data_IF_377450138213
#
_entry.id   IF_377450138213
#
_cell.length_a   1.000
_cell.length_b   1.000
_cell.length_c   1.000
_cell.angle_alpha   90.00
_cell.angle_beta   90.00
_cell.angle_gamma   90.00
#
_symmetry.space_group_name_H-M   'P 1'
#
loop_
_entity.id
_entity.type
_entity.pdbx_description
1 polymer ?
#
# COMPACT_ATOMS: atom_id res chain seq x y z
N UNK A 1 -1.92 30.19 7.96
CA UNK A 1 -1.98 28.75 7.82
C UNK A 1 -0.57 28.70 7.70
N UNK A 2 -0.03 27.56 8.18
CA UNK A 2 1.36 27.37 8.05
C UNK A 2 1.73 26.92 6.37
N UNK A 3 2.10 27.22 5.45
CA UNK A 3 2.72 26.23 4.23
C UNK A 3 3.06 25.43 4.16
N UNK A 4 2.59 24.42 4.04
CA UNK A 4 3.12 23.14 3.94
C UNK A 4 3.98 22.69 3.14
N UNK A 5 4.97 21.83 3.57
CA UNK A 5 6.40 21.90 3.13
C UNK A 5 6.36 21.28 1.43
N UNK A 6 6.90 21.24 0.52
CA UNK A 6 6.70 21.39 -0.41
C UNK A 6 7.01 19.66 -0.74
N UNK A 7 8.35 19.38 0.20
CA UNK A 7 8.50 18.06 0.02
C UNK A 7 7.72 16.71 0.36
N UNK A 8 6.26 17.54 1.36
CA UNK A 8 5.10 16.42 1.68
C UNK A 8 4.49 16.09 0.40
N UNK A 9 4.34 17.74 -0.70
CA UNK A 9 3.54 17.35 -1.33
C UNK A 9 4.35 16.13 -2.46
N UNK A 10 5.42 16.45 -2.67
CA UNK A 10 6.16 15.65 -3.54
C UNK A 10 6.21 14.15 -3.46
N UNK A 11 6.48 13.69 -1.55
CA UNK A 11 5.96 12.61 -1.18
C UNK A 11 4.98 11.76 -1.73
N UNK A 12 3.98 12.88 -1.58
CA UNK A 12 2.34 12.40 -1.98
C UNK A 12 2.49 11.59 -3.32
N UNK A 13 3.25 12.43 -4.83
CA UNK A 13 3.23 12.07 -6.00
C UNK A 13 3.86 10.79 -5.72
N UNK A 14 5.38 10.87 -5.40
CA UNK A 14 6.34 9.22 -5.39
C UNK A 14 5.47 8.50 -4.81
N UNK A 15 4.52 8.23 -3.67
CA UNK A 15 3.87 7.43 -2.97
C UNK A 15 2.85 6.31 -3.83
N UNK A 16 2.18 7.18 -4.40
CA UNK A 16 1.32 6.95 -5.88
C UNK A 16 1.97 6.56 -6.92
N UNK A 17 3.00 7.21 -7.65
CA UNK A 17 3.40 6.97 -8.99
C UNK A 17 4.56 5.90 -9.10
N UNK A 18 5.23 5.75 -7.92
CA UNK A 18 6.55 5.10 -7.74
C UNK A 18 6.16 3.75 -6.82
N UNK A 19 6.31 4.73 -5.10
CA UNK A 19 6.52 3.13 -4.59
C UNK A 19 5.79 3.77 -3.42
N UNK A 20 4.75 3.59 -3.02
CA UNK A 20 3.65 3.15 -1.96
C UNK A 20 4.43 3.07 -0.71
N UNK A 21 5.25 1.71 -0.64
CA UNK A 21 5.61 0.81 0.48
C UNK A 21 7.20 1.38 0.12
N UNK A 22 8.02 1.93 0.83
CA UNK A 22 9.54 2.54 0.98
C UNK A 22 9.98 3.17 2.42
N UNK A 23 11.38 2.54 2.34
CA UNK A 23 12.25 3.48 3.25
C UNK A 23 11.94 4.26 2.85
N UNK A 24 12.33 5.71 3.25
CA UNK A 24 12.53 6.55 2.37
C UNK A 24 13.96 7.16 3.67
N UNK A 25 14.52 6.97 4.29
CA UNK A 25 15.92 7.35 5.02
C UNK A 25 16.63 6.52 4.16
N UNK A 26 16.71 5.29 4.09
CA UNK A 26 17.56 4.25 3.48
C UNK A 26 17.39 5.10 1.98
N UNK A 27 16.01 5.10 1.63
CA UNK A 27 16.48 5.70 -0.24
C UNK A 27 17.01 6.59 -0.29
N UNK A 28 16.84 7.55 0.19
CA UNK A 28 17.42 8.93 0.12
C UNK A 28 18.82 9.07 0.62
N UNK A 29 19.14 8.57 1.99
CA UNK A 29 20.50 8.21 2.38
C UNK A 29 21.69 7.77 1.36
N UNK A 30 21.31 6.33 0.93
CA UNK A 30 21.63 5.45 0.26
C UNK A 30 21.67 6.10 -1.30
N UNK A 31 21.13 6.97 -1.57
CA UNK A 31 20.72 7.44 -2.76
C UNK A 31 22.02 8.68 -3.23
N UNK A 32 22.12 8.99 -2.15
CA UNK A 32 22.90 10.70 -2.26
C UNK A 32 24.35 10.08 -1.96
N UNK A 33 24.61 9.04 -1.58
CA UNK A 33 25.95 8.46 -1.16
C UNK A 33 26.53 7.97 -2.33
N UNK A 34 25.78 6.95 -3.47
CA UNK A 34 25.67 6.44 -4.23
C UNK A 34 25.89 8.01 -5.36
N UNK A 35 25.04 8.38 -5.57
CA UNK A 35 25.84 10.04 -6.50
C UNK A 35 26.93 10.37 -6.60
N UNK A 36 27.32 10.70 -4.95
CA UNK A 36 28.44 11.09 -4.67
C UNK A 36 29.72 9.85 -5.21
N UNK A 37 29.47 8.61 -4.91
CA UNK A 37 30.29 8.26 -5.67
C UNK A 37 30.55 7.31 -6.84
N UNK A 38 29.71 7.44 -7.61
CA UNK A 38 29.33 7.57 -8.85
C UNK A 38 30.07 8.71 -9.47
N UNK A 39 29.81 10.21 -9.08
CA UNK A 39 30.89 11.55 -9.30
C UNK A 39 32.43 11.11 -9.04
N UNK A 40 32.25 10.84 -8.16
CA UNK A 40 34.18 10.83 -7.70
C UNK A 40 34.53 9.59 -8.08
N UNK A 41 34.01 8.35 -8.14
CA UNK A 41 35.20 7.35 -8.29
C UNK A 41 34.66 6.25 -9.72
N UNK A 42 33.40 6.86 -10.22
CA UNK A 42 33.50 6.48 -11.86
C UNK A 42 32.73 5.04 -11.70
N UNK A 43 32.05 4.40 -10.60
CA UNK A 43 31.29 3.21 -10.85
C UNK A 43 29.67 3.63 -11.41
N UNK A 44 30.01 2.49 -12.27
CA UNK A 44 28.86 2.54 -12.99
C UNK A 44 27.53 1.93 -12.24
N UNK A 45 26.16 2.03 -12.71
CA UNK A 45 24.99 1.07 -12.87
C UNK A 45 24.68 0.27 -12.50
N UNK A 46 26.08 -0.48 -14.01
CA UNK A 46 25.89 -1.78 -14.10
C UNK A 46 26.81 -2.69 -13.10
N UNK A 47 27.08 -2.39 -12.41
CA UNK A 47 28.61 -2.97 -11.33
C UNK A 47 27.69 -3.06 -10.12
N UNK A 48 26.44 -2.70 -10.05
CA UNK A 48 26.05 -2.61 -8.72
C UNK A 48 24.70 -4.05 -9.24
N UNK A 49 24.77 -4.48 -7.51
CA UNK A 49 23.44 -5.23 -7.94
C UNK A 49 21.72 -5.24 -8.16
N UNK A 50 21.15 -6.05 -8.56
CA UNK A 50 19.82 -5.80 -8.87
C UNK A 50 19.14 -4.76 -8.00
N UNK A 51 18.93 -5.27 -6.68
CA UNK A 51 18.49 -4.53 -5.56
C UNK A 51 18.79 -3.20 -5.53
N UNK A 52 20.56 -3.01 -5.62
CA UNK A 52 20.59 -1.53 -5.48
C UNK A 52 20.51 -0.48 -7.26
N UNK A 53 20.57 -1.58 -7.98
CA UNK A 53 20.12 -0.42 -9.08
C UNK A 53 18.49 -0.39 -9.25
N UNK A 54 17.64 -0.95 -8.89
CA UNK A 54 16.19 -1.02 -8.65
C UNK A 54 15.90 0.34 -6.97
N UNK A 55 16.45 0.32 -6.01
CA UNK A 55 16.89 1.57 -5.16
C UNK A 55 17.20 2.70 -5.57
N UNK A 56 18.35 2.73 -6.49
CA UNK A 56 19.07 3.94 -7.31
C UNK A 56 17.95 4.33 -8.21
N UNK A 57 17.48 3.71 -9.38
CA UNK A 57 16.46 3.93 -9.91
C UNK A 57 15.62 4.72 -9.35
N UNK A 58 14.76 4.36 -8.57
CA UNK A 58 13.83 4.77 -7.58
C UNK A 58 14.12 6.21 -7.27
N UNK A 59 15.26 6.41 -6.29
CA UNK A 59 15.88 7.46 -5.98
C UNK A 59 15.98 8.34 -7.19
N UNK A 60 16.75 8.35 -7.98
CA UNK A 60 16.38 9.40 -9.30
C UNK A 60 15.02 9.91 -10.16
N UNK A 61 13.98 8.20 -9.90
CA UNK A 61 13.04 9.23 -10.27
C UNK A 61 12.46 10.07 -9.13
N UNK A 62 12.66 10.12 -7.81
CA UNK A 62 12.11 10.88 -7.08
C UNK A 62 13.05 12.28 -6.89
N UNK A 63 14.65 12.54 -7.55
CA UNK A 63 15.12 13.30 -7.64
C UNK A 63 14.15 14.56 -9.84
N UNK A 64 13.91 13.46 -10.17
CA UNK A 64 13.23 13.82 -11.57
C UNK A 64 11.74 14.54 -11.06
N UNK A 65 11.57 13.90 -9.88
CA UNK A 65 9.82 14.57 -9.44
C UNK A 65 9.41 15.71 -8.64
N UNK A 66 11.20 15.87 -8.11
CA UNK A 66 11.43 17.11 -7.50
C UNK A 66 12.57 17.98 -7.72
N UNK A 67 12.00 19.13 -8.51
CA UNK A 67 13.02 19.52 -9.71
C UNK A 67 13.95 20.56 -8.54
N UNK A 68 13.88 21.01 -7.56
CA UNK A 68 14.41 21.69 -6.74
C UNK A 68 15.26 20.96 -5.57
N UNK A 69 14.87 19.62 -5.70
CA UNK A 69 15.57 18.68 -4.54
C UNK A 69 16.91 17.99 -5.31
N UNK A 70 17.66 18.15 -6.38
CA UNK A 70 18.18 17.63 -6.97
C UNK A 70 19.46 19.07 -6.81
N UNK A 71 19.12 20.17 -6.79
CA UNK A 71 19.72 21.44 -6.54
C UNK A 71 19.89 21.79 -5.38
N UNK A 72 19.08 21.39 -4.59
CA UNK A 72 19.10 21.48 -3.01
C UNK A 72 20.36 20.73 -2.70
N UNK A 73 20.18 19.19 -3.08
CA UNK A 73 20.83 17.93 -2.45
C UNK A 73 22.41 18.05 -2.82
N UNK A 74 22.59 18.43 -3.62
CA UNK A 74 23.98 18.42 -4.27
C UNK A 74 24.85 19.43 -4.33
N UNK A 75 24.20 20.80 -3.97
CA UNK A 75 24.81 22.43 -3.90
C UNK A 75 25.23 22.61 -2.68
N UNK A 76 24.78 22.15 -1.88
CA UNK A 76 25.19 22.40 -0.17
C UNK A 76 25.96 21.25 0.49
N UNK A 77 26.82 21.55 1.37
CA UNK A 77 27.23 20.10 2.21
C UNK A 77 25.58 19.77 3.61
N UNK A 78 25.31 18.94 3.12
CA UNK A 78 24.35 18.09 4.20
C UNK A 78 24.85 17.62 5.29
N UNK A 79 24.13 17.43 6.08
CA UNK A 79 24.35 16.84 7.07
C UNK A 79 23.79 15.77 7.33
N UNK A 80 24.01 14.22 7.96
CA UNK A 80 22.65 13.51 7.89
C UNK A 80 21.46 13.79 8.68
N UNK A 81 21.39 14.81 9.21
CA UNK A 81 20.22 15.40 10.02
C UNK A 81 18.95 16.07 8.69
N UNK A 82 19.80 16.73 7.87
CA UNK A 82 19.16 17.33 6.84
C UNK A 82 18.33 16.00 6.17
N UNK A 83 19.39 15.20 5.76
CA UNK A 83 18.91 13.94 5.11
C UNK A 83 17.66 13.21 5.81
N UNK A 84 17.72 12.82 6.66
CA UNK A 84 16.86 12.52 7.77
C UNK A 84 15.26 13.25 7.38
N UNK A 85 15.73 14.60 7.38
CA UNK A 85 14.39 16.00 7.32
C UNK A 85 13.40 15.53 5.93
N UNK A 86 14.61 15.32 5.58
CA UNK A 86 14.00 15.20 4.02
C UNK A 86 13.17 14.01 3.63
N UNK A 87 13.66 12.81 4.08
CA UNK A 87 13.52 11.47 4.07
C UNK A 87 11.74 11.45 4.91
N UNK A 88 11.64 11.93 5.90
CA UNK A 88 10.91 12.00 6.86
C UNK A 88 9.41 13.14 6.18
N UNK A 89 9.78 13.93 5.70
CA UNK A 89 9.03 14.89 5.01
C UNK A 89 8.26 13.92 3.80
N UNK A 90 8.91 13.06 2.92
CA UNK A 90 8.21 12.17 2.21
C UNK A 90 7.83 11.32 2.53
N UNK A 91 8.58 10.76 3.57
CA UNK A 91 7.46 9.86 4.17
C UNK A 91 6.16 9.97 4.84
N UNK A 92 5.85 11.07 5.50
CA UNK A 92 4.88 11.58 5.70
C UNK A 92 3.72 12.27 4.58
N UNK A 93 4.29 12.44 3.05
CA UNK A 93 3.52 12.65 2.08
C UNK A 93 3.21 11.09 1.47
N UNK A 94 3.77 10.41 1.83
CA UNK A 94 3.59 9.08 1.12
C UNK A 94 2.25 8.60 2.41
N UNK A 95 2.65 8.40 3.27
CA UNK A 95 1.50 8.30 4.36
C UNK A 95 0.40 8.74 4.05
N UNK A 96 0.50 10.06 4.28
CA UNK A 96 -0.44 10.71 3.66
C UNK A 96 -1.51 10.62 2.45
N UNK A 97 -0.71 10.09 1.34
CA UNK A 97 -1.52 10.22 0.18
C UNK A 97 -2.28 8.54 0.39
N UNK A 98 -1.50 7.47 0.90
CA UNK A 98 -2.18 6.49 1.71
C UNK A 98 -3.28 6.18 2.33
N UNK A 99 -3.29 7.20 3.26
CA UNK A 99 -4.23 6.92 4.13
C UNK A 99 -5.52 8.27 3.41
N UNK A 100 -5.59 8.98 2.74
CA UNK A 100 -6.17 9.83 2.16
C UNK A 100 -7.32 8.49 1.17
N UNK A 101 -5.95 7.63 0.13
CA UNK A 101 -6.86 6.81 -0.44
C UNK A 101 -7.51 5.61 -0.03
N UNK A 102 -6.95 5.35 1.40
CA UNK A 102 -7.57 4.42 1.80
C UNK A 102 -8.98 5.07 2.87
N UNK A 103 -9.11 6.27 2.81
CA UNK A 103 -10.15 7.21 3.38
C UNK A 103 -11.71 6.69 2.33
N UNK A 104 -10.83 7.01 0.94
CA UNK A 104 -12.13 7.48 0.04
C UNK A 104 -12.03 5.73 -0.09
N UNK A 105 -11.85 5.07 -0.44
CA UNK A 105 -12.10 3.15 -0.18
C UNK A 105 -13.14 2.83 0.99
N UNK A 106 -13.40 3.36 2.49
CA UNK A 106 -14.06 2.54 2.67
C UNK A 106 -15.58 3.45 2.83
N UNK A 107 -15.89 4.05 1.93
CA UNK A 107 -17.01 4.82 1.67
C UNK A 107 -17.52 3.52 0.43
N UNK A 108 -16.37 3.67 -0.53
CA UNK A 108 -16.54 2.86 -1.87
C UNK A 108 -17.09 1.55 -1.78
N UNK A 109 -16.29 0.57 -1.07
CA UNK A 109 -16.62 -0.72 -0.72
C UNK A 109 -18.18 -0.93 -0.14
N UNK A 110 -18.29 0.11 0.68
CA UNK A 110 -20.29 -0.68 0.92
C UNK A 110 -20.81 -0.38 -0.13
N UNK A 111 -20.88 0.48 -1.36
CA UNK A 111 -21.44 0.31 -2.33
C UNK A 111 -21.26 -1.19 -3.36
N UNK A 112 -19.63 -1.23 -3.39
CA UNK A 112 -19.59 -2.33 -4.12
C UNK A 112 -20.24 -3.65 -3.82
N UNK A 113 -20.15 -3.95 -2.00
CA UNK A 113 -20.32 -5.12 -1.34
C UNK A 113 -22.04 -5.15 -1.46
N UNK A 114 -23.08 -3.99 -1.83
CA UNK A 114 -24.50 -4.01 -1.60
C UNK A 114 -25.06 -4.43 -2.65
N UNK A 115 -25.64 -5.71 -2.55
CA UNK A 115 -26.85 -6.28 -3.98
C UNK A 115 -27.25 -4.56 -4.63
N UNK A 116 -27.52 -4.96 -6.18
CA UNK A 116 -28.24 -4.32 -7.01
C UNK A 116 -29.55 -4.04 -6.45
N UNK A 117 -30.29 -2.79 -6.21
CA UNK A 117 -31.85 -2.93 -5.77
C UNK A 117 -31.71 -3.07 -3.92
N UNK A 118 -30.69 -3.99 -3.40
CA UNK A 118 -31.24 -4.40 -2.34
C UNK A 118 -30.13 -3.46 -1.25
N UNK A 119 -29.70 -4.13 0.14
CA UNK A 119 -29.50 -3.33 1.31
C UNK A 119 -28.47 -4.01 2.25
N UNK A 120 -27.52 -3.99 2.51
CA UNK A 120 -26.61 -4.78 3.93
C UNK A 120 -27.49 -4.76 4.95
N UNK A 121 -27.41 -6.39 5.32
CA UNK A 121 -28.13 -6.97 6.78
C UNK A 121 -27.17 -7.53 7.55
N UNK A 122 -27.09 -7.32 8.62
CA UNK A 122 -27.14 -5.81 9.03
C UNK A 122 -26.94 -4.49 8.47
N UNK A 123 -27.07 -3.37 8.48
CA UNK A 123 -27.01 -2.48 7.91
C UNK A 123 -25.35 -2.07 8.34
N UNK A 124 -24.30 -1.43 7.33
CA UNK A 124 -23.15 -0.98 7.26
C UNK A 124 -23.07 0.72 7.41
N UNK A 125 -22.58 1.44 7.94
CA UNK A 125 -22.55 2.87 7.79
C UNK A 125 -20.97 3.23 7.07
N UNK A 126 -21.07 3.98 5.72
CA UNK A 126 -20.48 4.08 4.89
C UNK A 126 -18.97 4.87 5.09
N UNK A 127 -19.55 5.94 6.39
CA UNK A 127 -18.36 6.29 7.65
C UNK A 127 -17.72 5.89 8.44
N UNK A 128 -18.41 4.78 9.28
CA UNK A 128 -17.55 3.52 9.78
C UNK A 128 -17.54 2.37 9.39
N UNK A 129 -15.69 2.17 9.79
CA UNK A 129 -15.26 0.61 9.89
C UNK A 129 -15.64 -0.33 10.83
N UNK A 130 -16.48 -0.01 11.97
CA UNK A 130 -17.47 -0.92 12.90
C UNK A 130 -18.15 -1.70 12.29
N UNK A 131 -18.03 -3.28 12.70
CA UNK A 131 -18.89 -4.23 12.68
C UNK A 131 -18.39 -4.59 10.88
N UNK A 132 -17.58 -4.32 10.45
CA UNK A 132 -17.11 -4.54 8.85
C UNK A 132 -16.38 -5.87 9.22
N UNK A 133 -15.52 -6.44 8.17
CA UNK A 133 -14.65 -7.86 8.01
C UNK A 133 -15.63 -8.79 8.80
N UNK A 134 -14.95 -9.42 9.90
CA UNK A 134 -15.47 -11.04 10.01
C UNK A 134 -16.83 -10.42 11.37
N UNK A 135 -17.00 -9.53 11.72
CA UNK A 135 -17.92 -8.98 12.55
C UNK A 135 -19.61 -8.56 11.41
N UNK A 136 -19.04 -8.93 10.32
CA UNK A 136 -20.71 -8.74 9.54
C UNK A 136 -20.78 -10.34 8.81
N UNK A 137 -21.91 -10.93 8.21
CA UNK A 137 -21.72 -11.58 7.51
C UNK A 137 -21.01 -11.42 5.89
N UNK A 138 -21.70 -10.77 5.14
CA UNK A 138 -21.25 -9.95 4.15
C UNK A 138 -19.95 -10.03 4.22
N UNK A 139 -19.41 -8.88 4.49
CA UNK A 139 -18.06 -8.83 4.43
C UNK A 139 -16.75 -10.29 4.98
N UNK A 140 -17.26 -10.69 6.42
CA UNK A 140 -16.99 -12.10 6.72
C UNK A 140 -16.98 -13.21 5.78
N UNK A 141 -18.04 -13.16 5.36
CA UNK A 141 -18.16 -14.30 3.28
C UNK A 141 -16.74 -13.75 2.69
N UNK A 142 -16.81 -12.35 2.21
CA UNK A 142 -16.14 -12.17 0.87
C UNK A 142 -14.78 -12.49 1.72
N UNK A 143 -14.15 -11.99 3.09
CA UNK A 143 -12.70 -11.92 3.37
C UNK A 143 -12.19 -13.58 3.94
N UNK A 144 -13.43 -14.80 4.10
CA UNK A 144 -12.99 -15.86 4.90
C UNK A 144 -12.43 -16.16 3.48
N UNK A 145 -10.83 -16.77 4.08
CA UNK A 145 -10.43 -18.09 3.28
C UNK A 145 -10.96 -18.63 2.80
N UNK A 146 -10.13 -19.32 1.53
CA UNK A 146 -10.47 -20.69 1.04
C UNK A 146 -10.86 -21.32 1.66
N UNK A 147 -9.36 -21.65 2.69
CA UNK A 147 -9.67 -23.30 3.54
C UNK A 147 -10.41 -23.06 4.52
N UNK A 148 -11.66 -22.22 4.77
CA UNK A 148 -12.34 -22.82 5.81
C UNK A 148 -13.95 -22.21 5.37
N UNK A 149 -15.04 -22.58 5.64
CA UNK A 149 -16.49 -22.37 5.22
C UNK A 149 -16.70 -21.51 6.03
N UNK A 150 -17.68 -20.39 5.47
CA UNK A 150 -17.66 -19.19 6.23
C UNK A 150 -19.35 -19.36 6.83
N UNK A 151 -19.59 -20.84 6.26
CA UNK A 151 -21.43 -21.50 6.66
C UNK A 151 -21.34 -22.06 8.25
N UNK A 152 -20.16 -22.55 8.56
CA UNK A 152 -20.03 -22.80 10.08
C UNK A 152 -20.09 -22.09 10.66
N UNK A 153 -20.55 -22.09 11.94
CA UNK A 153 -20.52 -21.09 12.95
C UNK A 153 -19.58 -21.18 14.07
N UNK A 154 -18.76 -21.99 13.80
CA UNK A 154 -17.21 -22.27 14.81
C UNK A 154 -16.26 -21.55 13.84
N UNK A 155 -15.98 -21.64 12.52
CA UNK A 155 -15.43 -20.92 11.76
C UNK A 155 -15.97 -19.22 11.96
N UNK A 156 -16.60 -18.57 11.88
CA UNK A 156 -17.00 -17.66 12.18
C UNK A 156 -16.67 -16.94 13.17
N UNK A 157 -16.95 -18.05 14.14
CA UNK A 157 -16.51 -17.56 16.03
C UNK A 157 -15.22 -17.08 16.14
N UNK A 158 -14.26 -18.00 15.80
CA UNK A 158 -13.28 -18.21 15.87
C UNK A 158 -12.12 -17.17 14.74
N UNK A 159 -12.82 -16.58 13.85
CA UNK A 159 -12.43 -15.56 13.03
C UNK A 159 -12.67 -14.73 13.82
N UNK A 160 -13.90 -13.71 14.51
CA UNK A 160 -14.60 -12.85 15.20
C UNK A 160 -13.04 -12.55 16.17
N UNK A 161 -12.78 -13.78 17.15
CA UNK A 161 -12.25 -13.79 18.24
C UNK A 161 -10.59 -13.25 17.94
N UNK A 162 -10.70 -13.55 16.37
CA UNK A 162 -9.05 -13.76 16.37
C UNK A 162 -7.83 -15.13 16.63
N UNK A 163 -8.85 -15.98 17.35
CA UNK A 163 -8.55 -17.55 17.62
C UNK A 163 -7.97 -17.87 16.04
N UNK A 164 -8.53 -17.76 15.10
CA UNK A 164 -8.22 -18.30 13.87
C UNK A 164 -7.49 -16.81 13.02
N UNK A 165 -6.05 -16.99 13.17
CA UNK A 165 -5.35 -16.34 12.55
C UNK A 165 -5.44 -16.31 10.68
N UNK A 166 -5.71 -15.30 10.42
CA UNK A 166 -5.63 -15.55 8.66
C UNK A 166 -4.42 -15.16 8.15
N UNK A 167 -3.25 -16.53 7.72
CA UNK A 167 -2.06 -15.55 7.68
C UNK A 167 -2.01 -15.31 5.72
N UNK A 168 -1.10 -14.28 5.26
CA UNK A 168 -0.63 -13.52 3.80
C UNK A 168 -0.60 -14.75 2.72
N UNK A 169 -1.12 -15.92 3.29
CA UNK A 169 -0.64 -17.05 2.02
C UNK A 169 -2.09 -17.42 1.81
N UNK A 170 -3.50 -17.19 2.92
CA UNK A 170 -4.64 -17.64 2.60
C UNK A 170 -5.45 -16.93 1.85
N UNK A 171 -6.21 -16.92 1.12
CA UNK A 171 -6.43 -16.28 -0.25
C UNK A 171 -7.83 -15.95 0.24
N UNK A 172 -8.80 -14.52 0.08
CA UNK A 172 -9.82 -14.65 0.56
C UNK A 172 -10.88 -14.95 -0.75
N UNK A 173 -12.17 -15.23 -0.29
CA UNK A 173 -12.56 -15.31 -1.10
C UNK A 173 -13.44 -14.84 -2.61
N UNK A 174 -13.28 -13.40 -2.01
CA UNK A 174 -13.65 -12.58 -2.76
C UNK A 174 -13.27 -12.28 -4.27
N UNK A 175 -11.76 -13.12 -4.49
CA UNK A 175 -11.04 -13.16 -5.88
C UNK A 175 -11.64 -13.79 -7.12
N UNK A 176 -12.69 -14.77 -6.29
CA UNK A 176 -13.30 -15.50 -7.08
C UNK A 176 -14.66 -15.46 -7.48
N UNK A 177 -14.92 -15.65 -8.54
CA UNK A 177 -16.28 -15.74 -9.40
C UNK A 177 -17.44 -16.45 -8.56
N UNK A 178 -18.45 -15.71 -8.34
CA UNK A 178 -19.31 -15.59 -7.19
C UNK A 178 -18.65 -15.76 -6.07
N UNK A 179 -17.48 -15.42 -5.46
CA UNK A 179 -17.08 -15.69 -4.03
C UNK A 179 -17.01 -17.15 -3.79
N UNK A 180 -16.97 -18.29 -4.73
CA UNK A 180 -16.42 -19.69 -4.58
C UNK A 180 -15.46 -19.78 -5.58
N UNK A 181 -14.40 -20.96 -4.37
CA UNK A 181 -13.14 -21.25 -4.98
C UNK A 181 -13.51 -22.74 -5.53
N UNK A 182 -12.94 -23.46 -6.63
CA UNK A 182 -12.94 -24.47 -7.07
C UNK A 182 -11.17 -25.40 -6.53
N UNK A 183 -11.56 -26.28 -5.70
CA UNK A 183 -11.13 -26.73 -5.02
C UNK A 183 -9.85 -27.50 -6.34
N UNK A 184 -10.49 -28.02 -7.22
CA UNK A 184 -9.75 -29.35 -8.17
C UNK A 184 -8.95 -27.75 -9.18
N UNK A 185 -9.42 -27.12 -9.39
CA UNK A 185 -8.72 -25.56 -10.24
C UNK A 185 -9.20 -24.41 -9.64
N UNK A 186 -8.38 -23.87 -8.99
CA UNK A 186 -7.88 -22.88 -8.75
C UNK A 186 -8.25 -21.54 -9.73
N UNK A 187 -7.24 -21.89 -10.90
CA UNK A 187 -7.55 -20.46 -11.93
C UNK A 187 -9.06 -20.20 -11.94
N UNK A 188 -10.26 -21.72 -12.16
CA UNK A 188 -11.72 -21.22 -12.45
C UNK A 188 -11.86 -20.16 -11.61
N UNK A 189 -12.44 -19.00 -12.50
CA UNK A 189 -13.15 -18.19 -11.58
C UNK A 189 -12.15 -16.92 -10.96
N UNK A 190 -10.66 -17.04 -10.93
CA UNK A 190 -9.66 -16.26 -10.24
C UNK A 190 -9.83 -14.94 -11.03
N UNK A 191 -9.31 -13.69 -9.68
CA UNK A 191 -9.75 -12.51 -10.35
C UNK A 191 -11.05 -12.11 -10.52
N UNK A 192 -12.13 -12.79 -11.21
CA UNK A 192 -12.65 -12.93 -11.63
C UNK A 192 -14.49 -12.52 -11.02
N UNK A 193 -14.01 -11.58 -10.06
CA UNK A 193 -15.10 -11.14 -8.73
C UNK A 193 -15.72 -10.10 -9.43
N UNK A 194 -16.98 -9.61 -9.53
CA UNK A 194 -17.75 -8.57 -9.53
C UNK A 194 -17.08 -7.68 -8.86
N UNK A 195 -16.68 -7.83 -8.11
CA UNK A 195 -15.71 -6.82 -6.83
C UNK A 195 -14.20 -6.06 -6.82
N UNK A 196 -13.67 -6.73 -8.30
CA UNK A 196 -12.62 -6.61 -9.09
C UNK A 196 -12.94 -6.12 -10.48
#
# INVERSE_FOLDING_TARGET
>A
RAKVDKLVHYGRHFGRTVRTFCDTIVLVHQGVTREEQMSRNGISIEELGEGERRKHQMFRTLLQLCPHLHERIFRMKWTDDDLTYVADKLKKGISDARSNDLKTLKSAIIDWITPQGGVLTPSLLRSSKMGRGFHHPVTGKLLCPTDYDWTDPSVQTRLRSGELAVSGLQWPLFLWAGSKCNEDDLWDGFMKSRLL
#
